data_IF_710764861048
#
_entry.id   IF_710764861048
#
_cell.length_a   1.000
_cell.length_b   1.000
_cell.length_c   1.000
_cell.angle_alpha   90.00
_cell.angle_beta   90.00
_cell.angle_gamma   90.00
#
_symmetry.space_group_name_H-M   'P 1'
#
loop_
_entity.id
_entity.type
_entity.pdbx_description
1 polymer ?
#
# COMPACT_ATOMS: atom_id res chain seq x y z
N UNK A 1 9.25 21.33 65.95
CA UNK A 1 9.10 21.54 64.07
C UNK A 1 8.53 20.49 63.80
N UNK A 2 7.51 20.44 62.87
CA UNK A 2 6.97 19.47 61.76
C UNK A 2 7.69 19.53 60.90
N UNK A 3 8.74 18.67 60.35
CA UNK A 3 9.17 18.15 58.97
C UNK A 3 7.88 18.31 58.24
N UNK A 4 8.11 19.29 56.84
CA UNK A 4 7.04 19.32 55.47
C UNK A 4 7.54 18.09 55.32
N UNK A 5 6.58 16.73 54.23
CA UNK A 5 6.76 16.04 53.51
C UNK A 5 7.58 16.25 52.33
N UNK A 6 9.02 16.66 52.10
CA UNK A 6 9.62 16.67 50.95
C UNK A 6 9.97 15.71 49.52
N UNK A 7 9.20 14.53 50.23
CA UNK A 7 9.38 13.37 49.10
C UNK A 7 8.56 13.30 48.02
N UNK A 8 7.16 13.71 48.33
CA UNK A 8 6.43 13.49 47.33
C UNK A 8 5.86 14.26 46.07
N UNK A 9 6.48 15.52 46.61
CA UNK A 9 6.31 16.55 45.24
C UNK A 9 6.99 15.74 43.76
N UNK A 10 8.54 15.78 44.77
CA UNK A 10 9.97 15.51 43.92
C UNK A 10 9.55 14.33 43.03
N UNK A 11 8.55 12.92 43.53
CA UNK A 11 8.53 11.78 42.73
C UNK A 11 7.77 11.84 41.95
N UNK A 12 6.16 12.87 41.93
CA UNK A 12 5.59 12.90 40.68
C UNK A 12 6.32 14.38 39.74
N UNK A 13 7.17 14.54 39.92
CA UNK A 13 8.30 15.82 39.09
C UNK A 13 9.36 14.58 38.43
N UNK A 14 9.66 13.64 38.90
CA UNK A 14 10.93 12.88 38.53
C UNK A 14 10.01 12.04 37.18
N UNK A 15 8.59 11.21 37.72
CA UNK A 15 7.78 10.11 36.86
C UNK A 15 7.32 11.25 36.07
N UNK A 16 7.01 12.76 35.84
CA UNK A 16 6.81 13.58 34.59
C UNK A 16 7.42 13.51 33.45
N UNK A 17 9.05 13.44 33.93
CA UNK A 17 10.69 13.70 33.20
C UNK A 17 10.51 12.75 32.35
N UNK A 18 10.20 11.29 33.78
CA UNK A 18 10.75 10.14 32.86
C UNK A 18 9.51 9.98 31.65
N UNK A 19 8.19 10.11 32.26
CA UNK A 19 7.35 9.83 31.26
C UNK A 19 7.49 10.67 29.75
N UNK A 20 7.52 12.07 30.16
CA UNK A 20 7.64 13.15 28.66
C UNK A 20 8.93 12.19 27.92
N UNK A 21 9.97 11.67 28.43
CA UNK A 21 11.55 11.85 27.95
C UNK A 21 11.05 9.89 27.25
N UNK A 22 10.11 9.12 27.88
CA UNK A 22 9.85 8.11 27.39
C UNK A 22 8.83 8.02 26.29
N UNK A 23 8.16 9.24 26.15
CA UNK A 23 7.08 9.55 24.58
C UNK A 23 8.03 9.15 23.29
N UNK A 24 9.34 9.63 23.82
CA UNK A 24 10.00 9.87 22.63
C UNK A 24 10.20 8.20 21.77
N UNK A 25 10.18 7.54 22.61
CA UNK A 25 10.54 6.18 22.57
C UNK A 25 8.81 4.97 21.98
N UNK A 26 8.03 5.84 22.88
CA UNK A 26 6.47 5.37 22.91
C UNK A 26 6.12 5.68 21.95
N UNK A 27 6.24 6.36 21.01
CA UNK A 27 5.48 7.48 19.92
C UNK A 27 4.74 8.08 20.65
N UNK A 28 5.07 8.83 21.59
CA UNK A 28 3.69 9.78 22.62
C UNK A 28 2.95 9.33 23.30
N UNK A 29 3.10 7.87 23.71
CA UNK A 29 1.76 6.92 24.34
C UNK A 29 1.82 7.61 26.05
N UNK A 30 3.14 7.47 26.44
CA UNK A 30 4.05 8.11 27.78
C UNK A 30 3.51 9.54 27.95
N UNK A 31 3.49 10.15 26.98
CA UNK A 31 3.06 11.90 27.33
C UNK A 31 2.20 12.36 27.64
N UNK A 32 1.35 11.51 27.10
CA UNK A 32 0.08 12.05 28.49
C UNK A 32 0.00 11.99 29.49
N UNK A 33 0.32 11.03 29.99
CA UNK A 33 0.53 10.49 31.35
C UNK A 33 1.77 11.59 31.86
N UNK A 34 2.94 11.74 31.56
CA UNK A 34 3.87 12.81 31.76
C UNK A 34 3.50 14.20 31.72
N UNK A 35 2.44 14.65 30.85
CA UNK A 35 2.24 16.07 30.88
C UNK A 35 1.23 16.36 32.52
N UNK A 36 0.18 15.28 31.99
CA UNK A 36 -0.83 15.51 33.60
C UNK A 36 -0.11 15.41 34.97
N UNK A 37 0.67 13.91 35.33
CA UNK A 37 1.72 14.92 36.63
C UNK A 37 2.79 15.73 36.24
N UNK A 38 3.29 16.54 35.88
CA UNK A 38 3.73 17.67 35.48
C UNK A 38 2.91 18.70 35.95
N UNK A 39 1.94 19.09 35.06
CA UNK A 39 0.43 19.78 35.35
C UNK A 39 0.50 19.84 37.34
N UNK A 40 -0.19 18.97 37.85
CA UNK A 40 -0.27 18.07 38.87
C UNK A 40 1.19 18.97 40.04
N UNK A 41 2.26 18.04 39.57
CA UNK A 41 3.48 18.76 40.48
C UNK A 41 3.26 20.29 40.43
N UNK A 42 3.89 20.76 39.02
CA UNK A 42 3.50 22.52 39.26
C UNK A 42 2.64 22.94 39.96
N UNK A 43 1.45 22.79 40.27
CA UNK A 43 0.27 23.14 40.91
C UNK A 43 1.02 22.86 42.20
N UNK A 44 1.24 21.58 42.72
CA UNK A 44 1.89 21.44 44.23
C UNK A 44 3.21 22.40 44.66
N UNK A 45 3.68 22.40 43.60
CA UNK A 45 5.59 22.99 44.25
C UNK A 45 5.43 24.32 44.15
N UNK A 46 4.14 24.84 43.41
CA UNK A 46 4.15 26.48 43.66
C UNK A 46 3.73 27.01 44.95
N UNK A 47 2.51 25.80 45.71
CA UNK A 47 2.12 26.19 47.17
C UNK A 47 3.37 26.05 48.40
N UNK A 48 4.45 24.99 47.76
CA UNK A 48 5.29 24.33 48.61
C UNK A 48 6.77 24.90 48.44
N UNK A 49 6.62 26.08 47.44
CA UNK A 49 7.86 26.74 46.76
C UNK A 49 9.31 26.21 46.69
N UNK A 50 8.97 25.09 46.43
CA UNK A 50 10.21 23.99 46.12
C UNK A 50 10.51 24.07 44.54
N UNK A 51 11.62 24.43 44.47
CA UNK A 51 11.84 25.23 43.10
C UNK A 51 12.68 24.22 42.56
N UNK A 52 13.37 22.77 43.28
CA UNK A 52 13.79 21.94 42.35
C UNK A 52 13.16 20.86 41.72
N UNK A 53 11.97 20.53 42.40
CA UNK A 53 10.72 20.12 41.91
C UNK A 53 9.79 21.09 40.80
N UNK A 54 10.02 21.82 41.07
CA UNK A 54 8.78 22.83 39.86
C UNK A 54 10.12 22.84 38.75
N UNK A 55 11.47 23.14 38.78
CA UNK A 55 12.17 23.05 37.32
C UNK A 55 11.96 21.58 36.88
N UNK A 56 12.06 20.41 37.32
CA UNK A 56 11.60 19.40 37.02
C UNK A 56 10.43 18.82 36.82
N UNK A 57 9.57 19.63 37.06
CA UNK A 57 8.21 19.38 36.28
C UNK A 57 7.59 19.92 35.16
N UNK A 58 8.57 21.77 35.33
CA UNK A 58 8.14 22.18 33.64
C UNK A 58 9.09 21.42 32.90
N UNK A 59 10.02 21.19 32.99
CA UNK A 59 11.04 20.24 31.63
C UNK A 59 10.20 19.21 31.62
N UNK A 60 9.22 18.55 32.27
CA UNK A 60 9.03 17.17 31.93
C UNK A 60 7.27 17.68 31.15
N UNK A 61 6.64 18.57 31.70
CA UNK A 61 5.88 18.86 30.58
C UNK A 61 6.03 19.88 29.43
N UNK A 62 7.17 20.69 29.35
CA UNK A 62 7.64 21.07 27.99
C UNK A 62 7.84 19.83 26.96
N UNK A 63 8.61 18.73 27.64
CA UNK A 63 8.75 17.72 26.76
C UNK A 63 7.74 16.92 26.40
N UNK A 64 6.44 16.45 27.03
CA UNK A 64 5.31 16.10 26.48
C UNK A 64 4.98 16.97 26.03
N UNK A 65 4.52 18.36 26.38
CA UNK A 65 3.45 19.18 25.33
C UNK A 65 4.30 19.11 23.85
N UNK A 66 5.87 19.51 23.56
CA UNK A 66 6.46 19.60 22.28
C UNK A 66 5.75 17.93 21.72
N UNK A 67 6.26 16.71 21.61
CA UNK A 67 5.73 15.54 21.32
C UNK A 67 4.88 15.26 21.66
N UNK A 68 3.43 16.04 21.92
CA UNK A 68 2.02 15.96 21.82
C UNK A 68 1.54 16.74 20.51
N UNK A 69 2.02 17.87 20.40
CA UNK A 69 2.18 18.99 19.34
C UNK A 69 2.54 18.43 17.96
N UNK A 70 3.33 18.57 18.09
CA UNK A 70 4.88 18.00 16.75
C UNK A 70 5.11 16.24 16.37
N UNK A 71 4.44 15.38 16.92
CA UNK A 71 3.87 14.03 16.15
C UNK A 71 2.70 14.17 15.29
N UNK A 72 1.87 14.38 15.76
CA UNK A 72 0.87 14.39 14.65
C UNK A 72 0.65 15.68 13.42
N UNK A 73 1.61 16.48 14.03
CA UNK A 73 1.82 17.45 12.46
C UNK A 73 3.15 16.68 11.57
N UNK A 74 4.44 16.15 12.09
CA UNK A 74 4.79 15.23 11.67
C UNK A 74 3.88 14.02 11.01
N UNK A 75 3.09 13.60 11.71
CA UNK A 75 2.60 12.28 10.71
C UNK A 75 1.56 12.82 9.68
N UNK A 76 0.76 13.81 10.18
CA UNK A 76 0.00 14.42 9.27
C UNK A 76 0.63 15.00 7.91
N UNK A 77 1.98 15.47 7.98
CA UNK A 77 2.56 15.54 6.47
C UNK A 77 3.40 14.51 5.96
N UNK A 78 3.58 13.40 6.41
CA UNK A 78 4.11 12.14 5.92
C UNK A 78 3.03 11.50 5.63
N UNK A 79 2.00 11.04 5.61
CA UNK A 79 0.82 10.27 5.87
C UNK A 79 0.15 10.55 4.14
N UNK A 80 0.16 11.55 4.11
CA UNK A 80 -0.13 11.74 2.19
C UNK A 80 1.09 11.25 1.47
N UNK A 81 1.91 11.65 1.73
CA UNK A 81 3.04 11.24 0.79
C UNK A 81 3.40 10.25 0.79
N UNK A 82 3.30 9.21 1.81
CA UNK A 82 3.02 7.26 2.44
C UNK A 82 2.32 6.88 1.43
N UNK A 83 0.32 7.70 1.56
CA UNK A 83 -0.11 7.53 0.62
C UNK A 83 0.03 7.36 -0.95
N UNK A 84 0.78 8.21 -1.50
CA UNK A 84 0.66 8.19 -2.79
C UNK A 84 2.07 7.44 -3.09
N UNK A 85 3.36 7.42 -2.71
CA UNK A 85 4.03 6.58 -2.86
C UNK A 85 4.10 4.80 -2.52
N UNK A 86 3.17 4.42 -2.00
CA UNK A 86 2.75 3.44 -2.04
C UNK A 86 1.45 3.03 -3.27
N UNK A 87 0.76 4.13 -3.97
CA UNK A 87 -0.12 4.07 -4.80
C UNK A 87 1.08 3.68 -6.12
N UNK A 88 1.60 4.54 -5.91
CA UNK A 88 2.92 4.19 -7.29
C UNK A 88 3.68 3.10 -7.32
N UNK A 89 3.99 2.77 -6.19
CA UNK A 89 5.03 1.45 -5.68
C UNK A 89 3.81 0.29 -6.68
N UNK A 90 2.47 -0.13 -6.12
CA UNK A 90 1.55 -0.83 -6.78
C UNK A 90 1.28 -0.63 -8.14
N UNK A 91 1.34 0.32 -8.72
CA UNK A 91 0.89 0.86 -9.97
C UNK A 91 2.20 -0.13 -11.33
N UNK A 92 3.49 0.15 -10.62
CA UNK A 92 4.59 -0.47 -10.91
C UNK A 92 4.94 -1.95 -10.61
N UNK A 93 4.21 -2.67 -9.76
CA UNK A 93 3.80 -3.66 -9.39
C UNK A 93 2.98 -4.50 -10.52
N UNK A 94 2.20 -3.83 -10.58
CA UNK A 94 0.87 -4.08 -11.50
C UNK A 94 2.19 -4.33 -13.18
N UNK A 95 2.73 -3.17 -13.84
CA UNK A 95 3.18 -3.23 -14.57
C UNK A 95 3.89 -4.26 -14.83
N UNK A 96 4.71 -4.84 -14.12
CA UNK A 96 5.80 -5.81 -13.83
C UNK A 96 4.76 -7.01 -13.73
N UNK A 97 3.95 -7.33 -12.92
CA UNK A 97 3.46 -8.29 -13.30
C UNK A 97 2.35 -9.06 -14.43
N UNK A 98 1.95 -8.08 -14.96
CA UNK A 98 1.27 -8.29 -16.43
C UNK A 98 2.44 -8.42 -17.56
N UNK A 99 3.68 -7.50 -17.71
CA UNK A 99 4.89 -8.05 -18.28
C UNK A 99 5.13 -9.39 -18.25
N UNK A 100 5.10 -9.98 -17.01
CA UNK A 100 5.15 -11.24 -16.69
C UNK A 100 4.37 -12.50 -17.28
N UNK A 101 3.23 -11.87 -16.97
CA UNK A 101 2.08 -12.65 -17.60
C UNK A 101 2.23 -12.78 -19.10
N UNK A 102 2.59 -11.60 -19.63
CA UNK A 102 2.54 -11.38 -21.25
C UNK A 102 3.89 -12.27 -21.71
N UNK A 103 4.64 -12.33 -21.00
CA UNK A 103 5.98 -13.45 -21.50
C UNK A 103 6.20 -14.61 -21.27
N UNK A 104 4.95 -15.65 -20.04
CA UNK A 104 4.58 -16.31 -20.08
C UNK A 104 3.68 -17.12 -20.68
N UNK A 105 2.52 -15.92 -21.89
CA UNK A 105 2.33 -16.58 -22.26
C UNK A 105 2.45 -16.75 -24.00
N UNK A 106 3.77 -15.60 -23.90
CA UNK A 106 4.98 -15.84 -25.28
C UNK A 106 5.31 -16.97 -24.82
N UNK A 107 6.06 -17.68 -24.00
CA UNK A 107 6.85 -18.58 -23.82
C UNK A 107 5.82 -19.75 -24.11
N UNK A 108 4.63 -20.08 -22.95
CA UNK A 108 3.72 -20.97 -23.94
C UNK A 108 3.35 -21.09 -25.23
N UNK A 109 2.90 -20.33 -26.16
CA UNK A 109 2.89 -20.33 -27.35
C UNK A 109 3.79 -20.65 -28.25
N UNK A 110 5.73 -20.48 -28.14
CA UNK A 110 6.46 -20.62 -28.17
C UNK A 110 6.30 -21.88 -28.85
N UNK A 111 5.89 -22.80 -27.16
CA UNK A 111 6.53 -24.40 -26.75
C UNK A 111 4.71 -25.47 -27.56
N UNK A 112 3.53 -24.07 -28.03
CA UNK A 112 2.45 -24.40 -28.43
C UNK A 112 2.05 -24.18 -29.88
N UNK A 113 3.49 -24.19 -31.01
CA UNK A 113 3.31 -24.01 -32.54
C UNK A 113 2.86 -22.56 -32.49
N UNK A 114 2.85 -21.46 -31.70
CA UNK A 114 2.25 -20.83 -31.91
C UNK A 114 1.05 -20.51 -31.00
N UNK A 115 0.58 -21.32 -30.52
CA UNK A 115 -1.19 -20.60 -29.99
C UNK A 115 -0.88 -20.43 -28.78
N UNK A 116 -2.20 -19.46 -28.48
CA UNK A 116 -2.40 -18.84 -27.27
C UNK A 116 -3.31 -20.19 -26.62
N UNK A 117 -2.92 -20.09 -24.98
CA UNK A 117 -3.68 -21.14 -24.19
C UNK A 117 -4.99 -20.55 -24.29
N UNK A 118 -5.86 -21.64 -23.89
CA UNK A 118 -7.86 -22.08 -23.78
C UNK A 118 -8.11 -20.57 -22.68
N UNK A 119 -8.71 -20.33 -22.74
CA UNK A 119 -9.36 -18.80 -21.76
C UNK A 119 -9.94 -19.57 -20.77
N UNK A 120 -10.32 -20.28 -20.67
CA UNK A 120 -10.60 -21.32 -19.33
C UNK A 120 -9.39 -22.26 -18.20
N UNK A 121 -8.39 -21.97 -19.12
CA UNK A 121 -6.77 -22.64 -18.52
C UNK A 121 -5.93 -21.58 -19.04
N UNK A 122 -5.81 -20.22 -18.82
CA UNK A 122 -4.73 -19.80 -19.14
C UNK A 122 -3.75 -19.46 -18.22
N UNK A 123 -4.21 -19.47 -16.78
CA UNK A 123 -3.28 -19.42 -15.52
C UNK A 123 -2.99 -20.90 -15.56
N UNK A 124 -3.49 -21.51 -15.64
CA UNK A 124 -2.79 -23.31 -14.83
C UNK A 124 -2.06 -23.40 -16.12
N UNK A 125 -1.90 -23.14 -17.62
CA UNK A 125 -1.31 -23.71 -18.94
C UNK A 125 0.62 -22.66 -18.50
N UNK A 126 -0.07 -21.24 -17.98
CA UNK A 126 1.43 -20.30 -17.69
C UNK A 126 1.84 -20.27 -16.94
N UNK A 127 1.40 -21.03 -15.13
CA UNK A 127 1.88 -20.52 -13.94
C UNK A 127 3.25 -21.03 -13.68
N UNK A 128 3.57 -22.15 -14.63
CA UNK A 128 5.08 -22.95 -14.24
C UNK A 128 6.10 -21.95 -15.44
N UNK A 129 5.86 -21.36 -16.47
CA UNK A 129 6.50 -20.39 -16.95
C UNK A 129 6.37 -18.65 -16.28
N UNK A 130 6.23 -18.41 -15.26
CA UNK A 130 5.87 -17.58 -14.60
C UNK A 130 7.00 -17.23 -13.59
N UNK A 131 6.84 -19.23 -12.61
CA UNK A 131 7.37 -19.26 -11.54
C UNK A 131 6.71 -18.63 -10.13
N UNK A 132 6.23 -17.74 -10.24
CA UNK A 132 5.22 -17.19 -9.11
C UNK A 132 3.77 -17.41 -9.19
N UNK A 133 2.81 -17.45 -7.91
CA UNK A 133 1.59 -17.30 -8.44
C UNK A 133 1.22 -16.08 -7.85
N UNK A 134 1.94 -15.02 -6.98
CA UNK A 134 1.76 -14.16 -6.68
C UNK A 134 2.06 -12.81 -7.97
N UNK A 135 2.40 -13.39 -8.98
CA UNK A 135 2.30 -12.10 -10.43
C UNK A 135 0.87 -12.14 -10.97
N UNK A 136 -0.29 -13.52 -10.60
CA UNK A 136 -1.37 -13.44 -11.19
C UNK A 136 -2.31 -12.10 -10.10
N UNK A 137 -1.71 -11.41 -9.02
CA UNK A 137 -2.08 -10.80 -8.35
C UNK A 137 -1.69 -9.41 -8.29
N UNK A 138 -2.66 -8.20 -8.53
CA UNK A 138 -2.62 -6.93 -8.29
C UNK A 138 -2.60 -6.58 -6.50
N UNK A 139 -1.34 -5.84 -6.15
CA UNK A 139 -1.61 -5.55 -4.68
C UNK A 139 -2.70 -4.63 -4.06
N UNK A 140 -3.56 -4.05 -4.88
CA UNK A 140 -4.73 -3.37 -4.60
C UNK A 140 -5.83 -4.40 -4.18
N UNK A 141 -5.91 -5.31 -4.98
CA UNK A 141 -7.10 -6.61 -5.36
C UNK A 141 -7.34 -7.38 -3.98
N UNK A 142 -8.41 -7.29 -3.52
CA UNK A 142 -8.71 -8.43 -2.61
C UNK A 142 -8.60 -9.92 -2.30
N UNK A 143 -7.86 -9.97 -1.25
CA UNK A 143 -6.96 -10.93 -0.91
C UNK A 143 -7.73 -12.62 -1.20
N UNK A 144 -8.82 -12.28 -1.08
CA UNK A 144 -9.81 -13.48 -1.35
C UNK A 144 -9.84 -14.25 -3.10
N UNK A 145 -9.93 -13.16 -3.94
CA UNK A 145 -8.97 -14.02 -4.84
C UNK A 145 -7.78 -14.58 -5.75
N UNK A 146 -7.76 -15.46 -6.37
CA UNK A 146 -6.60 -15.71 -6.34
C UNK A 146 -5.63 -15.47 -7.31
N UNK A 147 -6.44 -14.97 -8.34
CA UNK A 147 -6.11 -13.69 -9.44
C UNK A 147 -6.72 -12.00 -10.04
N UNK A 148 -6.28 -11.31 -10.43
CA UNK A 148 -6.63 -9.75 -10.74
C UNK A 148 -6.36 -9.72 -11.75
N UNK A 149 -6.22 -10.61 -12.70
CA UNK A 149 -5.98 -9.91 -14.20
C UNK A 149 -6.61 -10.98 -14.89
N UNK A 150 -7.13 -10.53 -16.35
CA UNK A 150 -7.99 -11.37 -17.43
C UNK A 150 -7.40 -11.77 -18.88
N UNK A 151 -7.31 -12.79 -19.10
CA UNK A 151 -7.45 -13.03 -20.55
C UNK A 151 -8.56 -12.98 -21.57
N UNK A 152 -7.84 -11.93 -22.49
CA UNK A 152 -8.24 -11.79 -23.98
C UNK A 152 -9.48 -13.04 -24.52
N UNK A 153 -10.68 -13.60 -24.16
CA UNK A 153 -11.21 -14.46 -24.64
C UNK A 153 -10.91 -14.52 -25.87
N UNK A 154 -11.10 -13.58 -27.57
CA UNK A 154 -11.09 -14.14 -27.99
C UNK A 154 -9.68 -14.18 -29.14
N UNK A 155 -8.54 -14.68 -28.02
CA UNK A 155 -7.48 -15.36 -28.49
C UNK A 155 -7.45 -16.34 -27.48
N UNK A 156 -8.57 -17.01 -27.17
CA UNK A 156 -8.19 -18.30 -26.62
C UNK A 156 -8.26 -19.38 -27.98
N UNK A 157 -6.90 -20.60 -28.15
CA UNK A 157 -6.31 -20.92 -28.99
C UNK A 157 -6.01 -20.28 -30.50
N UNK A 158 -5.50 -18.75 -30.56
CA UNK A 158 -5.48 -17.96 -31.27
C UNK A 158 -3.63 -18.20 -31.77
N UNK A 159 -3.69 -18.54 -32.81
CA UNK A 159 -1.78 -18.71 -32.85
C UNK A 159 -1.77 -16.92 -33.11
N UNK A 160 -0.79 -16.49 -32.52
CA UNK A 160 0.35 -15.38 -32.47
C UNK A 160 0.35 -14.43 -33.99
N UNK A 161 0.60 -15.99 -34.86
CA UNK A 161 1.14 -15.38 -36.19
C UNK A 161 -0.43 -14.85 -36.78
N UNK A 162 -1.40 -15.49 -36.58
CA UNK A 162 -2.47 -15.55 -37.07
C UNK A 162 -2.99 -13.55 -36.46
N UNK A 163 -2.83 -12.90 -35.70
CA UNK A 163 -3.07 -11.58 -35.21
C UNK A 163 -2.45 -10.44 -35.57
N UNK A 164 -3.46 -9.92 -36.44
CA UNK A 164 -3.37 -8.98 -37.53
C UNK A 164 -2.31 -7.87 -37.01
N UNK A 165 -2.59 -7.28 -35.66
CA UNK A 165 -1.65 -6.12 -34.81
C UNK A 165 -1.76 -6.41 -33.60
N UNK A 166 -0.41 -7.20 -33.69
CA UNK A 166 -0.31 -7.70 -32.22
C UNK A 166 -0.12 -6.84 -31.37
N UNK A 167 0.83 -5.34 -31.43
CA UNK A 167 1.01 -4.14 -30.38
C UNK A 167 -0.61 -3.64 -30.69
N UNK A 168 -1.60 -3.94 -30.91
CA UNK A 168 -2.58 -3.13 -29.97
C UNK A 168 -3.67 -3.72 -30.17
N UNK A 169 -3.63 -5.20 -30.51
CA UNK A 169 -4.42 -6.35 -29.74
C UNK A 169 -4.18 -6.65 -28.24
N UNK A 170 -5.31 -6.73 -27.38
CA UNK A 170 -5.29 -6.45 -25.70
C UNK A 170 -5.44 -8.11 -25.61
N UNK A 171 -4.10 -8.30 -24.93
CA UNK A 171 -4.14 -10.27 -24.36
C UNK A 171 -4.49 -10.06 -22.82
N UNK A 172 -3.93 -8.82 -22.24
CA UNK A 172 -4.15 -9.45 -20.70
C UNK A 172 -4.61 -8.14 -20.34
N UNK A 173 -5.55 -7.70 -19.15
CA UNK A 173 -5.97 -6.61 -18.88
C UNK A 173 -6.50 -6.67 -17.36
N UNK A 174 -6.98 -5.65 -16.76
CA UNK A 174 -7.07 -6.18 -15.29
C UNK A 174 -9.07 -6.21 -15.32
N UNK A 175 -9.00 -7.37 -14.63
CA UNK A 175 -10.68 -7.78 -13.79
C UNK A 175 -10.61 -8.53 -12.92
N UNK A 176 -12.03 -8.53 -12.28
CA UNK A 176 -12.31 -9.30 -11.40
C UNK A 176 -12.42 -10.64 -11.88
N UNK A 177 -12.51 -11.75 -10.65
CA UNK A 177 -13.13 -12.93 -11.37
C UNK A 177 -12.03 -13.94 -10.72
N UNK A 178 -10.61 -13.97 -10.11
CA UNK A 178 -10.02 -15.21 -10.06
C UNK A 178 -9.75 -16.16 -10.93
N UNK A 179 -9.24 -17.12 -10.69
CA UNK A 179 -8.55 -18.17 -11.42
C UNK A 179 -8.97 -18.18 -12.49
N UNK A 180 -7.82 -18.15 -13.38
CA UNK A 180 -8.48 -18.92 -15.37
C UNK A 180 -9.58 -17.82 -15.86
N UNK A 181 -9.39 -16.46 -15.12
CA UNK A 181 -10.77 -15.43 -15.30
C UNK A 181 -10.39 -14.67 -17.21
N UNK A 182 -11.54 -14.94 -17.80
CA UNK A 182 -11.63 -14.44 -19.08
C UNK A 182 -12.69 -13.85 -19.72
N UNK A 183 -12.24 -12.57 -20.38
CA UNK A 183 -13.19 -11.55 -20.81
C UNK A 183 -12.95 -10.56 -22.19
N UNK A 184 -13.59 -9.99 -22.14
CA UNK A 184 -14.21 -8.91 -23.13
C UNK A 184 -13.55 -7.54 -22.73
N UNK A 185 -14.06 -6.39 -23.40
CA UNK A 185 -13.80 -5.07 -23.27
C UNK A 185 -15.26 -4.55 -22.34
N UNK A 186 -15.95 -5.25 -21.76
CA UNK A 186 -17.68 -5.26 -21.03
C UNK A 186 -17.21 -5.81 -19.62
N UNK A 187 -15.87 -6.49 -19.80
CA UNK A 187 -15.77 -7.37 -18.04
C UNK A 187 -14.18 -6.50 -17.78
N UNK A 188 -13.97 -5.20 -18.29
CA UNK A 188 -12.78 -4.32 -17.72
C UNK A 188 -13.11 -3.93 -16.32
N UNK A 189 -12.21 -3.51 -15.63
CA UNK A 189 -12.81 -3.17 -14.08
C UNK A 189 -13.54 -1.04 -14.69
N UNK A 190 -14.75 -1.35 -14.74
CA UNK A 190 -15.58 -0.33 -14.53
C UNK A 190 -14.71 0.66 -13.61
N UNK A 191 -14.37 0.90 -12.19
CA UNK A 191 -13.88 1.38 -11.37
C UNK A 191 -11.93 0.25 -11.05
N UNK A 192 -11.00 1.34 -11.60
CA UNK A 192 -9.81 0.84 -11.23
C UNK A 192 -9.22 0.20 -9.73
N UNK A 193 -8.45 -0.42 -9.96
CA UNK A 193 -7.76 -0.58 -8.60
C UNK A 193 -6.37 0.49 -8.04
N UNK A 194 -6.17 1.32 -9.29
CA UNK A 194 -5.51 2.54 -8.98
C UNK A 194 -5.93 3.34 -9.80
N UNK A 195 -5.13 4.45 -10.23
CA UNK A 195 -5.77 5.65 -11.03
C UNK A 195 -5.51 5.58 -12.76
N UNK A 196 -5.13 4.14 -12.91
CA UNK A 196 -5.02 3.66 -14.13
C UNK A 196 -5.15 2.19 -14.34
N UNK A 197 -5.26 1.51 -15.62
CA UNK A 197 -5.16 0.45 -15.28
C UNK A 197 -3.54 -0.38 -16.58
N UNK A 198 -3.17 -1.32 -15.95
CA UNK A 198 -1.96 -2.01 -17.01
C UNK A 198 -2.90 -3.17 -17.84
N UNK A 199 -2.47 -2.67 -19.30
CA UNK A 199 -3.00 -3.58 -20.20
C UNK A 199 -2.03 -4.18 -20.82
N UNK A 200 -2.07 -5.29 -21.35
CA UNK A 200 -0.64 -6.27 -22.04
C UNK A 200 -1.54 -6.77 -23.28
N UNK A 201 -0.25 -6.32 -24.45
CA UNK A 201 -0.65 -6.60 -25.48
C UNK A 201 0.15 -8.07 -26.30
N UNK A 202 -0.50 -8.42 -27.53
CA UNK A 202 -0.28 -9.42 -27.29
C UNK A 202 1.16 -9.90 -28.33
N UNK A 203 1.99 -8.85 -28.81
CA UNK A 203 3.21 -9.01 -28.94
C UNK A 203 4.15 -8.70 -27.67
N UNK A 204 3.52 -8.66 -26.08
CA UNK A 204 4.17 -8.99 -24.90
C UNK A 204 4.80 -7.71 -24.64
N UNK A 205 4.19 -6.40 -25.05
CA UNK A 205 4.73 -5.18 -24.10
C UNK A 205 3.40 -4.73 -23.56
N UNK A 206 3.24 -3.84 -22.09
CA UNK A 206 2.42 -3.71 -21.95
C UNK A 206 2.26 -2.18 -21.46
N UNK A 207 1.29 -1.68 -21.35
CA UNK A 207 0.76 0.24 -20.85
C UNK A 207 -0.24 0.45 -19.83
N UNK A 208 0.00 1.53 -19.72
CA UNK A 208 -0.48 1.73 -18.33
C UNK A 208 -1.72 3.30 -19.19
N UNK A 209 -2.97 2.58 -18.83
CA UNK A 209 -4.19 3.60 -19.79
C UNK A 209 -4.23 4.13 -18.68
N UNK A 210 -5.07 5.44 -18.75
CA UNK A 210 -6.12 6.33 -17.65
C UNK A 210 -7.31 5.96 -18.17
N UNK A 211 -8.62 6.20 -16.86
CA UNK A 211 -9.25 5.39 -16.85
C UNK A 211 -10.45 6.71 -17.41
N UNK A 212 -11.66 6.05 -18.68
CA UNK A 212 -12.31 6.78 -18.98
C UNK A 212 -11.91 7.46 -20.90
N UNK A 213 -11.18 6.83 -21.31
CA UNK A 213 -11.08 7.62 -23.03
C UNK A 213 -10.46 5.77 -23.70
N UNK A 214 -9.89 6.18 -23.57
CA UNK A 214 -8.84 4.62 -24.78
C UNK A 214 -9.25 3.23 -24.32
N UNK A 215 -9.75 2.96 -23.24
CA UNK A 215 -9.95 1.84 -23.13
C UNK A 215 -11.28 0.88 -24.08
N UNK A 216 -12.07 2.03 -24.55
CA UNK A 216 -13.03 1.34 -25.55
C UNK A 216 -12.57 1.48 -26.35
N UNK A 217 -11.45 2.02 -27.11
CA UNK A 217 -10.83 2.25 -28.26
C UNK A 217 -9.78 1.19 -28.38
N UNK A 218 -9.64 0.41 -27.80
CA UNK A 218 -8.54 -1.06 -27.58
C UNK A 218 -8.98 -2.17 -28.75
N UNK A 219 -8.20 -2.42 -29.39
CA UNK A 219 -8.75 -3.51 -29.96
C UNK A 219 -8.54 -4.98 -29.26
N UNK A 220 -9.46 -5.96 -29.57
CA UNK A 220 -10.16 -6.96 -29.09
C UNK A 220 -10.24 -8.31 -29.96
N UNK A 221 -10.25 -7.67 -31.15
CA UNK A 221 -10.53 -9.16 -31.93
C UNK A 221 -8.71 -9.06 -32.55
N UNK A 222 -8.54 -10.46 -32.73
CA UNK A 222 -6.73 -11.13 -33.77
C UNK A 222 -7.06 -10.26 -34.64
#
# INVERSE_FOLDING_TARGET
>A
GGSAPEGKTSGLAIASLILGVLGIVTCGLTAVAGLILGIVALNKSSKTRDHSARGLALAGTIVSAVFLVLLPVLAGMLLPALATAKQKASNVQCVNNVKQLCLGLMIYADENNGALPLADKWCDAIVSYVGNEGVFKCPEGANTERAHYGFNRKLSGVSLKQIESPATTVMIFEMSGGWNSSGGPDEILATPRHKSVVIGFADGHCETVPVGGRLKTLRWDP
#
